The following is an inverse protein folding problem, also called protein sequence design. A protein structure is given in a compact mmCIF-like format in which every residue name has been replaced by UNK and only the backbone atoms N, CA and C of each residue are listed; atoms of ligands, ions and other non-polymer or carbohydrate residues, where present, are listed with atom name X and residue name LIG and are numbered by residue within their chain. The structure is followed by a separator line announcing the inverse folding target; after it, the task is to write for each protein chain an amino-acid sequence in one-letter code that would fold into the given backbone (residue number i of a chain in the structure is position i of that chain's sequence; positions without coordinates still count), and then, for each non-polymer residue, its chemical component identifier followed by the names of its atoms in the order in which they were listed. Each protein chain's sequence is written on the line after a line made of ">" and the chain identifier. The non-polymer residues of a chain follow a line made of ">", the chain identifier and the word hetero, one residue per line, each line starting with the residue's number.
data_IF_357465511447
#
_entry.id   IF_357465511447
#
_cell.length_a   1.000
_cell.length_b   1.000
_cell.length_c   1.000
_cell.angle_alpha   90.00
_cell.angle_beta   90.00
_cell.angle_gamma   90.00
#
_symmetry.space_group_name_H-M   'P 1'
#
loop_
_entity.id
_entity.type
_entity.pdbx_description
1 polymer ?
#
# COMPACT_ATOMS: atom_id res chain seq x y z
N UNK A 1 3.72 16.97 6.69
CA UNK A 1 4.78 17.93 5.79
C UNK A 1 3.32 17.87 4.71
N UNK A 2 3.88 18.88 3.39
CA UNK A 2 3.33 18.99 2.10
C UNK A 2 3.96 18.00 1.27
N UNK A 3 3.82 17.06 0.35
CA UNK A 3 4.16 16.21 -0.98
C UNK A 3 3.62 16.88 -2.28
N UNK A 4 3.79 18.19 -3.47
CA UNK A 4 3.19 18.23 -4.59
C UNK A 4 1.68 19.39 -3.88
N UNK A 5 2.05 19.76 -2.65
CA UNK A 5 0.57 21.16 -2.32
C UNK A 5 -0.29 20.07 -1.19
N UNK A 6 -0.33 19.13 -1.48
CA UNK A 6 -1.11 18.07 -0.66
C UNK A 6 -0.60 17.64 0.75
N UNK A 7 -1.20 18.31 1.97
CA UNK A 7 -1.42 18.18 3.11
C UNK A 7 -1.07 16.38 3.82
N UNK A 8 0.32 16.04 4.03
CA UNK A 8 -0.05 14.48 4.34
C UNK A 8 1.01 14.16 5.86
N UNK A 9 0.24 13.32 6.23
CA UNK A 9 0.82 12.82 7.35
C UNK A 9 1.09 10.74 7.38
N UNK A 10 2.61 10.57 7.61
CA UNK A 10 3.56 9.65 7.95
C UNK A 10 3.48 9.06 8.44
N UNK A 11 2.83 7.84 9.60
CA UNK A 11 3.01 7.22 10.75
C UNK A 11 3.92 6.57 11.15
N UNK A 12 4.43 6.49 12.48
CA UNK A 12 5.38 5.47 12.84
C UNK A 12 5.06 4.18 12.72
N UNK A 13 3.65 3.90 12.81
CA UNK A 13 3.08 2.90 12.99
C UNK A 13 2.99 2.63 10.74
N UNK A 14 4.07 2.90 9.94
CA UNK A 14 4.30 2.90 8.42
C UNK A 14 2.73 2.88 7.74
N UNK A 15 2.38 4.05 7.79
CA UNK A 15 0.59 4.33 7.29
C UNK A 15 1.11 5.43 6.98
N UNK A 16 0.35 6.09 5.29
CA UNK A 16 0.24 7.47 5.17
C UNK A 16 -1.24 7.86 5.18
N UNK A 17 -1.07 9.13 5.46
CA UNK A 17 -2.59 9.65 5.71
C UNK A 17 -2.68 11.01 5.53
N UNK A 18 -3.88 11.21 4.49
CA UNK A 18 -4.10 12.04 3.67
C UNK A 18 -5.11 12.66 4.28
N UNK A 19 -5.15 13.91 5.01
CA UNK A 19 -6.51 14.34 5.58
C UNK A 19 -7.91 14.93 5.10
N UNK A 20 -7.27 15.04 3.33
CA UNK A 20 -8.50 15.49 2.59
C UNK A 20 -7.89 15.39 1.13
N UNK A 21 -7.64 13.55 1.02
CA UNK A 21 -7.31 13.27 -0.19
C UNK A 21 -8.06 13.42 -1.53
N UNK A 22 -8.21 14.60 -2.57
CA UNK A 22 -9.53 14.49 -3.32
C UNK A 22 -8.88 13.00 -4.42
N UNK A 23 -8.80 12.10 -3.62
CA UNK A 23 -9.04 10.65 -4.89
C UNK A 23 -10.56 10.72 -5.02
N UNK A 24 -10.93 10.39 -6.74
CA UNK A 24 -12.08 10.28 -7.06
C UNK A 24 -12.74 9.33 -6.80
N UNK A 25 -13.90 9.08 -6.56
CA UNK A 25 -14.38 7.58 -6.35
C UNK A 25 -14.70 6.88 -7.84
N UNK A 26 -13.65 5.87 -7.53
CA UNK A 26 -13.60 4.74 -8.76
C UNK A 26 -15.62 4.44 -8.53
N UNK A 27 -15.84 4.86 -10.26
CA UNK A 27 -17.17 4.72 -10.64
C UNK A 27 -17.44 3.21 -10.80
N UNK A 28 -18.29 2.81 -9.57
CA UNK A 28 -18.50 0.81 -9.85
C UNK A 28 -19.55 0.83 -10.73
N UNK A 29 -19.17 -0.45 -11.52
CA UNK A 29 -18.66 -1.01 -12.36
C UNK A 29 -20.86 -1.31 -12.42
N UNK A 30 -21.10 -0.96 -13.81
CA UNK A 30 -22.23 -1.55 -14.27
C UNK A 30 -23.77 -1.79 -13.11
N UNK A 31 -24.91 -0.65 -13.06
CA UNK A 31 -26.09 -0.89 -12.90
C UNK A 31 -26.64 -0.51 -14.27
N UNK A 32 -27.13 -1.05 -15.41
CA UNK A 32 -27.79 -0.99 -16.18
C UNK A 32 -29.29 -0.71 -15.54
N UNK A 33 -29.92 -0.02 -15.58
CA UNK A 33 -31.30 0.12 -15.35
C UNK A 33 -31.77 1.97 -15.52
N UNK A 34 -32.24 1.26 -16.53
CA UNK A 34 -32.76 2.50 -17.82
C UNK A 34 -34.05 2.39 -17.61
N UNK A 35 -34.44 3.18 -16.67
CA UNK A 35 -36.37 3.71 -16.31
C UNK A 35 -36.22 4.70 -16.14
N UNK A 36 -36.55 5.88 -17.14
CA UNK A 36 -36.80 7.46 -17.37
C UNK A 36 -38.55 7.36 -16.86
N UNK A 37 -38.09 8.28 -15.77
CA UNK A 37 -39.31 9.38 -14.99
C UNK A 37 -38.85 10.68 -14.90
N UNK A 38 -38.80 11.24 -15.64
CA UNK A 38 -39.19 13.31 -15.59
C UNK A 38 -40.33 13.73 -14.31
N UNK A 39 -40.15 14.29 -13.44
CA UNK A 39 -41.31 15.56 -13.17
C UNK A 39 -40.14 16.50 -11.92
N UNK A 40 -39.87 17.33 -11.81
CA UNK A 40 -40.30 19.07 -11.81
C UNK A 40 -40.30 19.30 -10.32
N UNK A 41 -39.31 20.46 -9.98
CA UNK A 41 -39.64 21.26 -9.13
C UNK A 41 -39.26 21.36 -7.65
N UNK A 42 -38.64 22.47 -7.44
CA UNK A 42 -38.67 23.46 -6.48
C UNK A 42 -37.85 23.04 -5.20
N UNK A 43 -36.51 24.16 -5.13
CA UNK A 43 -36.35 25.37 -3.98
C UNK A 43 -36.45 25.04 -2.64
N UNK A 44 -35.83 24.76 -2.10
CA UNK A 44 -35.22 25.46 -0.46
C UNK A 44 -33.79 25.83 -0.31
N UNK A 45 -33.57 26.83 -0.35
CA UNK A 45 -32.24 27.69 0.18
C UNK A 45 -32.41 27.63 1.32
N UNK A 46 -31.34 26.94 2.24
CA UNK A 46 -31.04 27.50 4.12
C UNK A 46 -29.71 27.78 3.52
N UNK A 47 -29.22 28.89 3.64
CA UNK A 47 -27.82 29.63 3.78
C UNK A 47 -27.24 29.34 5.52
N UNK A 48 -26.63 28.72 5.31
CA UNK A 48 -25.46 28.53 7.07
C UNK A 48 -24.86 28.75 6.47
N UNK A 49 -23.49 30.00 7.51
CA UNK A 49 -22.00 30.03 6.47
C UNK A 49 -21.00 29.56 7.57
N UNK A 50 -20.30 28.66 6.84
CA UNK A 50 -19.30 28.37 7.73
C UNK A 50 -18.00 28.27 6.80
N UNK A 51 -17.63 29.33 6.13
CA UNK A 51 -16.57 28.91 5.27
C UNK A 51 -15.21 28.47 6.03
N UNK A 52 -15.17 26.86 5.93
CA UNK A 52 -13.62 26.24 6.28
C UNK A 52 -13.67 25.82 5.26
N UNK A 53 -12.47 25.93 4.65
CA UNK A 53 -11.82 25.84 2.98
C UNK A 53 -11.22 24.28 3.48
N UNK A 54 -12.59 23.44 3.30
CA UNK A 54 -12.68 22.16 3.18
C UNK A 54 -12.25 21.67 1.56
N UNK A 55 -11.18 21.96 0.71
CA UNK A 55 -11.03 20.73 -0.01
C UNK A 55 -11.40 19.75 -0.22
N UNK A 56 -12.60 19.01 -0.81
CA UNK A 56 -13.36 18.59 -0.84
C UNK A 56 -13.04 16.37 -0.71
N UNK A 57 -11.99 16.41 0.01
CA UNK A 57 -11.67 14.60 -0.21
C UNK A 57 -11.57 14.13 0.86
N UNK A 58 -11.56 12.64 1.11
CA UNK A 58 -12.41 12.15 2.20
C UNK A 58 -10.84 11.67 2.69
N UNK A 59 -10.78 11.54 4.47
CA UNK A 59 -9.84 11.11 5.21
C UNK A 59 -9.17 10.06 4.73
N UNK A 60 -8.38 9.71 4.30
CA UNK A 60 -7.74 8.27 3.76
C UNK A 60 -6.58 7.50 4.33
N UNK A 61 -6.68 6.42 4.67
CA UNK A 61 -5.71 6.25 5.28
C UNK A 61 -4.97 5.37 3.51
N UNK A 62 -3.19 4.77 3.41
CA UNK A 62 -2.73 4.65 2.59
C UNK A 62 -1.57 3.68 2.86
N UNK A 63 -1.71 2.29 3.16
CA UNK A 63 -0.76 1.11 3.24
C UNK A 63 -0.54 0.52 2.42
N UNK A 64 0.56 -0.57 1.97
CA UNK A 64 1.47 -1.57 1.35
C UNK A 64 1.70 -3.10 2.06
N UNK A 65 1.35 -3.78 1.47
CA UNK A 65 2.22 -5.08 2.11
C UNK A 65 1.52 -5.76 3.00
N UNK A 66 0.64 -6.09 3.54
CA UNK A 66 -0.16 -6.08 4.56
C UNK A 66 0.19 -7.81 4.83
N UNK A 67 0.15 -8.95 3.57
CA UNK A 67 0.58 -9.80 3.70
C UNK A 67 0.00 -10.99 4.97
N UNK A 68 -1.48 -10.81 5.16
CA UNK A 68 -2.26 -11.35 5.98
C UNK A 68 -2.08 -12.77 5.83
N UNK A 69 -1.86 -13.68 6.52
CA UNK A 69 -2.13 -15.07 6.70
C UNK A 69 -0.56 -15.60 6.60
N UNK A 70 0.86 -14.74 6.25
CA UNK A 70 1.72 -15.36 6.26
C UNK A 70 2.25 -16.30 7.42
N UNK A 71 2.16 -15.80 8.52
CA UNK A 71 2.45 -16.99 9.49
C UNK A 71 1.57 -18.37 9.64
N UNK A 72 0.24 -17.98 9.50
CA UNK A 72 -1.06 -19.24 8.89
C UNK A 72 -0.52 -19.91 8.23
N UNK A 73 0.19 -19.68 7.03
CA UNK A 73 1.02 -20.63 5.83
C UNK A 73 2.32 -21.05 6.37
N UNK A 74 2.84 -20.10 6.80
CA UNK A 74 4.38 -21.11 7.41
C UNK A 74 3.79 -22.30 8.86
N UNK A 75 2.84 -22.17 9.42
CA UNK A 75 2.52 -22.89 10.35
C UNK A 75 1.75 -24.31 9.40
N UNK A 76 1.12 -24.02 8.47
CA UNK A 76 0.61 -24.73 7.73
C UNK A 76 1.62 -25.42 7.15
N UNK A 77 3.15 -25.00 6.70
CA UNK A 77 4.10 -25.94 6.34
C UNK A 77 5.24 -26.61 7.73
N UNK A 78 4.51 -26.85 8.76
CA UNK A 78 5.52 -27.20 9.37
C UNK A 78 6.35 -26.33 10.92
N UNK A 79 6.50 -24.63 10.36
CA UNK A 79 7.19 -24.38 10.63
C UNK A 79 6.91 -23.07 11.77
N UNK A 80 7.21 -23.60 13.49
CA UNK A 80 6.58 -23.25 14.29
C UNK A 80 7.08 -21.31 14.64
N UNK A 81 5.50 -20.57 13.76
CA UNK A 81 5.74 -18.84 14.26
C UNK A 81 4.62 -18.52 15.10
N UNK A 82 4.70 -17.55 15.59
CA UNK A 82 3.19 -17.20 16.46
C UNK A 82 2.61 -16.67 15.56
N UNK A 83 0.89 -16.83 15.34
CA UNK A 83 -0.02 -16.48 14.56
C UNK A 83 -0.78 -14.96 14.91
N UNK A 84 -0.48 -14.63 16.44
CA UNK A 84 -0.81 -12.97 16.58
C UNK A 84 -0.78 -12.00 15.75
N UNK A 85 -0.01 -12.44 14.43
CA UNK A 85 0.39 -11.11 14.09
C UNK A 85 -0.65 -10.55 13.14
N UNK A 86 -1.19 -11.34 12.49
CA UNK A 86 -2.99 -10.97 11.67
C UNK A 86 -3.29 -10.31 12.82
N UNK A 87 -3.76 -10.65 13.66
CA UNK A 87 -4.51 -10.26 14.69
C UNK A 87 -4.53 -8.57 14.92
N UNK A 88 -3.17 -8.22 15.59
CA UNK A 88 -2.50 -7.11 15.76
C UNK A 88 -2.18 -6.34 15.13
N UNK A 89 -2.44 -7.23 13.77
CA UNK A 89 -2.14 -5.65 12.83
C UNK A 89 -4.01 -4.99 12.50
N UNK A 90 -4.54 -6.34 12.19
CA UNK A 90 -5.84 -5.68 12.53
C UNK A 90 -6.35 -4.56 12.92
N UNK A 91 -6.21 -5.28 14.75
CA UNK A 91 -6.33 -4.30 15.34
C UNK A 91 -5.58 -2.89 15.64
N UNK A 92 -4.43 -2.76 14.87
CA UNK A 92 -3.13 -1.62 14.74
C UNK A 92 -4.28 -1.02 13.67
N UNK A 93 -4.47 -1.74 12.68
CA UNK A 93 -5.35 -0.95 11.26
C UNK A 93 -6.54 -0.20 11.55
N UNK A 94 -7.66 -1.18 12.56
CA UNK A 94 -8.64 -0.32 13.41
C UNK A 94 -8.63 0.72 14.08
N UNK A 95 -7.42 0.63 15.18
CA UNK A 95 -7.15 2.27 16.08
C UNK A 95 -7.03 3.20 14.96
N UNK A 96 -5.62 3.17 13.80
CA UNK A 96 -5.68 3.98 12.91
C UNK A 96 -6.85 4.53 12.30
N UNK A 97 -8.00 3.87 12.18
CA UNK A 97 -8.75 4.33 11.44
C UNK A 97 -9.57 5.23 12.26
N UNK A 98 -9.51 5.39 13.35
CA UNK A 98 -10.21 5.63 14.54
C UNK A 98 -10.11 6.89 15.12
N UNK A 99 -8.40 6.41 15.21
CA UNK A 99 -7.57 7.97 15.82
C UNK A 99 -7.80 9.16 14.35
N UNK A 100 -7.39 8.65 13.05
CA UNK A 100 -7.59 9.42 12.18
C UNK A 100 -8.73 9.92 11.67
N UNK A 101 -10.00 9.39 11.71
CA UNK A 101 -11.52 9.51 11.47
C UNK A 101 -11.12 9.24 9.70
N UNK A 102 -10.56 8.07 9.44
CA UNK A 102 -10.03 7.74 8.01
C UNK A 102 -11.67 7.37 7.63
N UNK A 103 -12.03 7.49 6.68
CA UNK A 103 -13.30 7.41 5.59
C UNK A 103 -13.16 6.44 4.38
N UNK A 104 -11.72 6.64 4.18
CA UNK A 104 -11.12 5.70 3.31
C UNK A 104 -10.11 4.58 3.54
N UNK A 105 -9.85 3.59 3.12
CA UNK A 105 -8.76 2.79 3.32
C UNK A 105 -8.30 2.20 1.83
N UNK A 106 -7.12 2.79 1.60
CA UNK A 106 -6.04 2.11 0.12
C UNK A 106 -5.01 1.24 0.66
N UNK A 107 -5.02 -0.45 -0.28
CA UNK A 107 -3.72 -0.83 0.42
C UNK A 107 -3.17 -1.02 -1.27
N UNK A 108 -1.80 -0.81 -1.23
CA UNK A 108 -0.78 -0.71 -2.27
C UNK A 108 -0.27 -2.28 -2.47
N UNK A 109 -1.29 -2.90 -2.75
CA UNK A 109 -0.87 -4.54 -2.83
C UNK A 109 -0.54 -5.72 -1.54
N UNK A 110 -0.71 -6.68 -1.99
CA UNK A 110 0.06 -7.87 -1.47
C UNK A 110 -0.96 -8.15 0.07
N UNK A 111 -2.13 -7.56 -0.03
CA UNK A 111 -3.06 -7.77 1.27
C UNK A 111 -3.18 -9.06 1.74
N UNK A 112 -3.07 -10.66 0.99
CA UNK A 112 -3.08 -11.83 1.57
C UNK A 112 -1.21 -12.19 1.40
N UNK A 113 -0.62 -13.30 1.67
CA UNK A 113 0.59 -13.33 1.43
C UNK A 113 0.55 -14.65 0.39
N UNK A 114 -0.71 -15.17 0.68
CA UNK A 114 -1.01 -16.46 -0.70
C UNK A 114 -2.39 -16.61 -0.81
N UNK A 115 -2.68 -18.37 -1.33
CA UNK A 115 -4.28 -18.22 -0.95
C UNK A 115 -4.60 -18.26 0.33
N UNK A 116 -6.08 -18.79 0.40
CA UNK A 116 -6.88 -18.67 1.41
C UNK A 116 -6.53 -19.33 2.56
N UNK A 117 -6.32 -19.71 3.62
CA UNK A 117 -6.07 -20.30 4.76
C UNK A 117 -6.78 -20.05 5.91
N UNK A 118 -6.36 -20.53 7.31
CA UNK A 118 -7.22 -20.52 7.91
C UNK A 118 -7.29 -18.74 8.93
N UNK A 119 -6.61 -17.42 8.25
CA UNK A 119 -6.52 -15.99 8.87
C UNK A 119 -7.67 -15.66 7.70
N UNK A 120 -8.38 -16.33 7.02
CA UNK A 120 -9.07 -15.62 5.68
C UNK A 120 -10.57 -15.18 6.56
N UNK A 121 -10.94 -15.66 7.30
CA UNK A 121 -12.70 -15.12 7.84
C UNK A 121 -12.05 -14.14 9.00
N UNK A 122 -11.42 -14.33 9.61
CA UNK A 122 -10.25 -13.46 10.81
C UNK A 122 -10.44 -11.65 10.25
N UNK A 123 -9.47 -11.94 8.85
CA UNK A 123 -9.34 -10.92 7.79
C UNK A 123 -10.46 -10.59 7.61
N UNK A 124 -11.41 -11.29 6.77
CA UNK A 124 -12.49 -10.83 6.68
C UNK A 124 -13.72 -9.81 7.76
N UNK A 125 -14.16 -10.54 8.92
CA UNK A 125 -14.70 -9.80 9.89
C UNK A 125 -14.14 -8.43 9.90
N UNK A 126 -12.12 -8.56 10.22
CA UNK A 126 -11.48 -7.47 10.72
C UNK A 126 -12.41 -6.47 9.73
N UNK A 127 -12.37 -6.37 8.48
CA UNK A 127 -12.52 -5.14 7.71
C UNK A 127 -14.12 -5.16 7.74
N UNK A 128 -14.62 -5.92 7.45
CA UNK A 128 -16.53 -6.19 7.66
C UNK A 128 -16.57 -5.02 9.06
N UNK A 129 -15.85 -5.05 10.27
CA UNK A 129 -15.96 -4.45 11.32
C UNK A 129 -15.47 -3.18 11.33
N UNK A 130 -15.42 -2.41 10.39
CA UNK A 130 -14.90 -0.84 9.97
C UNK A 130 -15.61 -0.49 9.25
N UNK A 131 -17.08 -0.16 9.47
CA UNK A 131 -18.41 0.44 8.74
C UNK A 131 -17.92 1.48 8.35
N UNK A 132 -19.11 1.84 7.41
CA UNK A 132 -18.35 3.09 6.51
C UNK A 132 -17.11 4.06 6.36
N UNK A 133 -16.10 2.67 5.92
CA UNK A 133 -14.82 2.99 5.01
C UNK A 133 -14.77 2.50 3.94
N UNK A 134 -14.36 3.05 2.67
CA UNK A 134 -14.34 2.49 1.69
C UNK A 134 -13.47 1.47 1.41
N UNK A 135 -13.11 0.42 1.43
CA UNK A 135 -12.13 -0.32 0.99
C UNK A 135 -11.55 -0.32 -0.51
N UNK A 136 -10.30 -0.14 -1.12
CA UNK A 136 -9.71 -0.28 -2.25
C UNK A 136 -8.65 -0.67 -1.96
N UNK A 137 -8.58 -1.98 -3.12
CA UNK A 137 -7.12 -2.89 -3.59
C UNK A 137 -6.35 -2.12 -4.71
N UNK A 138 -5.71 -1.75 -4.85
CA UNK A 138 -4.65 -1.90 -5.75
C UNK A 138 -3.85 -3.06 -6.04
N UNK A 139 -4.45 -3.84 -7.02
CA UNK A 139 -3.52 -5.09 -6.52
C UNK A 139 -2.40 -5.72 -7.25
N UNK A 140 -1.39 -6.21 -6.28
CA UNK A 140 -0.13 -6.80 -6.00
C UNK A 140 0.29 -7.60 -6.85
N UNK A 141 1.21 -8.41 -6.69
CA UNK A 141 1.30 -9.65 -7.09
C UNK A 141 1.61 -10.64 -6.56
N UNK A 142 1.23 -10.60 -4.77
CA UNK A 142 0.33 -11.73 -3.86
C UNK A 142 -0.78 -11.99 -3.93
N UNK A 143 -1.67 -10.92 -4.80
CA UNK A 143 -3.00 -10.76 -4.74
C UNK A 143 -3.40 -12.15 -6.27
N UNK A 144 -3.30 -13.07 -5.66
CA UNK A 144 -3.54 -14.40 -6.24
C UNK A 144 -4.80 -14.88 -6.40
N UNK A 145 -5.85 -14.58 -4.95
CA UNK A 145 -6.90 -14.78 -5.33
C UNK A 145 -7.96 -13.96 -5.79
N UNK A 146 -8.56 -15.04 -5.77
CA UNK A 146 -10.01 -14.09 -7.08
C UNK A 146 -10.18 -12.81 -6.97
N UNK A 147 -10.48 -11.87 -7.88
CA UNK A 147 -10.75 -10.52 -7.52
C UNK A 147 -12.39 -11.06 -7.07
N UNK A 148 -13.13 -11.77 -7.46
CA UNK A 148 -14.78 -11.70 -6.76
C UNK A 148 -14.66 -11.56 -4.81
N UNK A 149 -13.42 -12.57 -4.51
CA UNK A 149 -13.28 -13.18 -3.37
C UNK A 149 -13.20 -11.63 -2.44
N UNK A 150 -12.28 -10.76 -3.24
CA UNK A 150 -11.57 -9.48 -2.17
C UNK A 150 -12.93 -8.80 -2.73
N UNK A 151 -13.49 -8.63 -3.64
CA UNK A 151 -15.03 -7.71 -3.65
C UNK A 151 -16.24 -8.13 -2.97
N UNK A 152 -16.25 -9.60 -2.19
CA UNK A 152 -16.86 -10.26 -1.39
C UNK A 152 -16.88 -9.69 -0.05
N UNK A 153 -15.04 -9.01 0.14
CA UNK A 153 -15.19 -8.82 1.63
C UNK A 153 -15.08 -6.97 1.76
N UNK A 154 -15.38 -6.34 0.12
CA UNK A 154 -16.25 -4.91 0.77
C UNK A 154 -14.78 -4.39 -0.31
N UNK A 155 -14.31 -5.10 -0.58
CA UNK A 155 -12.71 -4.07 -1.73
C UNK A 155 -13.25 -3.86 -2.93
N UNK A 156 -12.46 -2.28 -3.37
CA UNK A 156 -13.00 -2.13 -4.59
C UNK A 156 -11.39 -2.66 -5.65
N UNK A 157 -11.58 -3.09 -6.32
CA UNK A 157 -9.97 -3.77 -6.65
C UNK A 157 -10.09 -2.81 -8.12
N UNK A 158 -8.24 -2.58 -8.08
CA UNK A 158 -7.77 -2.14 -9.22
C UNK A 158 -6.26 -2.31 -9.83
N UNK A 159 -5.86 -1.88 -10.63
CA UNK A 159 -4.81 -2.03 -11.12
C UNK A 159 -3.73 -0.77 -11.18
N UNK A 160 -4.24 0.17 -10.31
CA UNK A 160 -4.02 1.38 -10.44
C UNK A 160 -4.96 2.41 -10.19
N UNK A 161 -4.89 3.37 -9.53
CA UNK A 161 -5.56 5.11 -9.56
C UNK A 161 -4.84 6.36 -9.51
N UNK A 162 -5.17 7.06 -10.25
CA UNK A 162 -5.27 8.46 -9.70
C UNK A 162 -5.37 8.94 -8.25
N UNK A 163 -4.94 9.44 -7.48
CA UNK A 163 -5.35 10.42 -6.37
C UNK A 163 -4.37 11.85 -6.21
N UNK A 164 -5.52 13.00 -6.50
CA UNK A 164 -4.89 13.88 -6.96
C UNK A 164 -3.64 14.19 -7.69
N UNK A 165 -2.66 14.79 -7.26
CA UNK A 165 -1.44 14.70 -8.24
C UNK A 165 -0.32 13.35 -8.19
N UNK A 166 -0.88 12.29 -7.06
CA UNK A 166 -0.34 11.04 -7.57
C UNK A 166 -1.36 10.40 -8.30
N UNK A 167 -0.14 9.15 -8.66
CA UNK A 167 -0.61 7.89 -9.28
C UNK A 167 -0.20 6.61 -7.89
N UNK A 168 -1.47 6.07 -7.45
CA UNK A 168 -1.18 4.70 -6.89
C UNK A 168 -1.10 3.44 -7.85
N UNK A 169 -0.14 2.84 -7.21
CA UNK A 169 0.48 1.82 -7.97
C UNK A 169 1.15 0.15 -7.06
N UNK A 170 0.96 -0.72 -7.14
CA UNK A 170 1.63 -1.68 -6.43
C UNK A 170 3.10 -1.18 -6.54
N UNK A 171 3.41 -1.59 -7.62
CA UNK A 171 5.12 -1.85 -8.14
C UNK A 171 5.52 -0.36 -8.33
N UNK A 172 6.87 -0.03 -7.87
CA UNK A 172 7.40 1.06 -8.51
C UNK A 172 7.40 1.26 -9.89
N UNK A 173 7.57 2.42 -10.40
CA UNK A 173 7.63 2.35 -12.02
C UNK A 173 9.79 2.19 -12.29
N UNK A 174 8.90 1.51 -13.58
CA UNK A 174 10.50 0.39 -14.24
C UNK A 174 11.93 0.97 -14.24
N UNK A 175 12.25 2.69 -14.07
CA UNK A 175 13.35 3.34 -14.12
C UNK A 175 14.01 3.22 -12.72
N UNK A 176 13.09 2.86 -11.48
CA UNK A 176 13.11 2.56 -10.68
C UNK A 176 13.88 1.33 -9.75
N UNK A 177 13.60 0.18 -10.80
CA UNK A 177 14.31 -1.31 -10.23
C UNK A 177 15.83 -0.76 -9.58
N UNK A 178 15.75 -1.40 -8.53
CA UNK A 178 16.92 -1.54 -7.53
C UNK A 178 17.58 -2.42 -8.54
N UNK A 179 19.12 -2.01 -9.32
CA UNK A 179 19.86 -3.11 -9.72
C UNK A 179 20.28 -3.70 -8.67
N UNK A 180 19.90 -4.97 -8.13
CA UNK A 180 20.54 -5.57 -7.00
C UNK A 180 21.53 -6.67 -7.40
N UNK A 181 21.98 -6.45 -8.33
CA UNK A 181 22.75 -7.66 -9.00
C UNK A 181 23.96 -8.02 -7.75
N UNK A 182 23.98 -7.27 -6.57
CA UNK A 182 25.15 -7.87 -5.31
C UNK A 182 24.28 -8.83 -4.45
N UNK A 183 22.82 -8.60 -4.85
CA UNK A 183 22.69 -10.09 -3.65
C UNK A 183 22.29 -11.34 -5.07
N UNK A 184 22.57 -11.42 -5.70
CA UNK A 184 22.16 -13.00 -6.46
C UNK A 184 23.46 -13.64 -6.23
N UNK A 185 24.95 -13.09 -5.96
CA UNK A 185 26.03 -14.08 -5.82
C UNK A 185 25.71 -14.60 -3.93
N UNK A 186 24.89 -14.59 -3.25
CA UNK A 186 25.35 -14.85 -2.06
C UNK A 186 24.25 -15.95 -1.89
N UNK A 187 23.48 -15.77 -2.86
CA UNK A 187 22.33 -16.84 -2.70
C UNK A 187 22.58 -18.59 -3.07
N UNK A 188 23.32 -18.76 -4.09
CA UNK A 188 24.15 -19.60 -4.20
C UNK A 188 24.80 -21.36 -3.61
N UNK A 189 24.97 -20.27 -2.91
CA UNK A 189 25.53 -21.77 -1.68
C UNK A 189 25.37 -22.16 -0.36
N UNK A 190 23.35 -22.25 -0.01
CA UNK A 190 22.96 -22.39 0.65
C UNK A 190 21.80 -22.70 0.59
N UNK A 191 20.79 -23.52 -0.61
CA UNK A 191 20.09 -24.33 -0.40
C UNK A 191 19.64 -25.08 -1.72
N UNK A 192 20.28 -26.41 -1.41
CA UNK A 192 20.29 -27.78 -1.95
C UNK A 192 19.44 -28.26 -0.51
N UNK A 193 17.98 -27.78 -0.21
CA UNK A 193 17.30 -28.93 0.11
C UNK A 193 15.70 -28.49 0.38
N UNK A 194 14.97 -29.39 -0.79
CA UNK A 194 13.35 -29.19 -0.67
C UNK A 194 12.63 -28.11 -1.37
N UNK A 195 12.83 -28.36 -2.90
CA UNK A 195 12.07 -27.72 -3.85
C UNK A 195 11.22 -28.92 -3.97
N UNK A 196 10.03 -29.01 -3.27
CA UNK A 196 8.77 -28.96 -3.89
C UNK A 196 8.26 -28.40 -5.14
N UNK A 197 7.99 -29.54 -6.34
CA UNK A 197 7.72 -28.63 -7.72
C UNK A 197 6.20 -28.29 -7.40
N UNK A 198 5.36 -27.17 -7.46
CA UNK A 198 4.32 -26.20 -7.23
C UNK A 198 4.12 -26.58 -8.71
N UNK A 199 2.90 -27.18 -8.91
CA UNK A 199 2.31 -27.10 -10.27
C UNK A 199 2.14 -25.98 -11.08
N UNK A 200 2.68 -26.24 -12.18
CA UNK A 200 2.10 -24.94 -12.98
C UNK A 200 0.92 -24.69 -13.22
N UNK A 201 -0.53 -23.91 -12.86
CA UNK A 201 -1.88 -23.48 -13.17
C UNK A 201 -0.97 -22.34 -14.12
N UNK A 202 -1.85 -23.00 -15.19
CA UNK A 202 -1.93 -22.34 -16.59
C UNK A 202 -2.53 -21.40 -16.79
N UNK A 203 -3.66 -20.87 -16.02
CA UNK A 203 -4.54 -20.03 -15.95
C UNK A 203 -4.08 -18.52 -15.28
N UNK A 204 -2.86 -17.91 -15.34
CA UNK A 204 -2.60 -16.70 -14.54
C UNK A 204 -3.16 -15.73 -15.95
N UNK A 205 -4.11 -14.88 -15.08
CA UNK A 205 -4.52 -13.71 -16.09
C UNK A 205 -3.37 -12.43 -16.27
N UNK A 206 -3.17 -12.26 -17.56
CA UNK A 206 -2.77 -11.39 -17.99
C UNK A 206 -3.16 -9.62 -17.45
N UNK A 207 -2.25 -9.34 -16.60
CA UNK A 207 -2.31 -8.14 -16.14
C UNK A 207 -2.07 -7.76 -17.33
N UNK A 208 -2.83 -6.81 -18.27
CA UNK A 208 -2.03 -5.84 -19.20
C UNK A 208 -1.84 -4.53 -18.68
N UNK A 209 -0.18 -5.01 -18.70
CA UNK A 209 0.54 -4.52 -18.85
C UNK A 209 0.56 -2.96 -19.70
N UNK A 210 0.26 -2.00 -18.92
CA UNK A 210 0.07 -0.30 -20.09
C UNK A 210 1.29 -0.25 -20.43
N UNK A 211 1.71 -0.36 -21.67
CA UNK A 211 3.07 0.15 -22.53
C UNK A 211 2.96 1.98 -22.23
N UNK A 212 3.70 2.14 -21.74
CA UNK A 212 4.26 3.99 -22.10
C UNK A 212 3.52 4.04 -23.71
N UNK A 213 2.16 5.27 -23.79
CA UNK A 213 2.20 5.45 -25.07
C UNK A 213 3.65 6.20 -25.47
N UNK A 214 3.66 5.84 -26.33
CA UNK A 214 4.94 6.69 -27.45
C UNK A 214 4.57 7.94 -28.04
N UNK A 215 3.40 8.66 -27.80
CA UNK A 215 2.08 9.40 -27.83
C UNK A 215 2.18 10.52 -26.78
N UNK A 216 3.36 10.65 -25.66
CA UNK A 216 3.38 11.95 -25.02
C UNK A 216 3.34 12.77 -25.34
N UNK A 217 2.79 13.84 -25.62
CA UNK A 217 3.00 15.41 -25.99
C UNK A 217 4.19 15.84 -25.24
N UNK A 218 5.01 16.72 -25.78
CA UNK A 218 5.93 17.50 -24.57
C UNK A 218 5.34 18.43 -23.83
N UNK A 219 5.08 18.08 -22.37
CA UNK A 219 4.72 18.86 -21.76
C UNK A 219 3.94 18.46 -20.47
N UNK A 220 3.73 17.33 -20.54
CA UNK A 220 3.14 16.25 -19.23
C UNK A 220 3.90 15.80 -18.18
N UNK A 221 4.01 16.17 -17.64
CA UNK A 221 4.80 15.69 -16.30
C UNK A 221 4.57 14.73 -15.66
N UNK A 222 4.96 13.06 -15.77
CA UNK A 222 4.75 11.88 -15.29
C UNK A 222 4.57 12.43 -13.92
N UNK A 223 3.21 11.63 -13.48
CA UNK A 223 2.31 12.01 -12.16
C UNK A 223 3.74 11.39 -10.69
N UNK A 224 3.60 11.94 -9.80
CA UNK A 224 4.13 11.24 -8.81
C UNK A 224 3.28 10.14 -8.27
N UNK A 225 4.48 8.86 -7.89
CA UNK A 225 3.94 7.76 -7.58
C UNK A 225 4.07 7.07 -6.51
N UNK A 226 3.03 6.93 -5.73
CA UNK A 226 2.88 6.45 -4.60
C UNK A 226 2.73 4.66 -4.66
N UNK A 227 3.79 3.99 -3.96
CA UNK A 227 4.03 2.54 -4.49
C UNK A 227 4.75 1.32 -3.00
N UNK A 228 4.17 -0.19 -3.04
CA UNK A 228 4.73 -0.58 -1.92
C UNK A 228 5.73 -1.66 -2.56
N UNK A 229 5.39 -2.70 -2.37
CA UNK A 229 6.50 -3.92 -3.23
C UNK A 229 7.80 -4.08 -2.34
N UNK A 230 8.65 -2.97 -2.06
CA UNK A 230 10.02 -3.36 -1.75
C UNK A 230 10.46 -3.15 -0.42
N UNK A 231 9.04 -3.35 0.53
CA UNK A 231 9.31 -3.48 1.64
C UNK A 231 10.72 -2.45 2.30
N UNK A 232 10.54 -1.40 1.92
CA UNK A 232 11.93 -0.44 2.61
C UNK A 232 12.50 -0.76 3.67
N UNK A 233 13.26 -1.14 3.88
CA UNK A 233 14.15 -0.76 5.63
C UNK A 233 15.42 0.14 5.38
N UNK A 234 15.63 0.80 6.22
CA UNK A 234 17.29 1.17 6.42
C UNK A 234 18.14 0.85 7.53
N UNK A 235 19.48 0.88 7.31
CA UNK A 235 20.25 -0.08 8.27
C UNK A 235 21.02 1.17 9.16
N UNK A 236 20.62 1.56 10.21
CA UNK A 236 21.79 2.80 11.19
C UNK A 236 23.06 2.06 11.64
N UNK A 237 23.63 2.20 11.72
CA UNK A 237 24.86 2.02 12.41
C UNK A 237 25.21 3.02 13.82
N UNK A 238 25.37 2.34 14.81
CA UNK A 238 25.71 2.83 16.39
C UNK A 238 27.46 2.34 16.65
N UNK A 239 27.71 3.28 17.63
CA UNK A 239 28.73 2.45 18.57
C UNK A 239 29.35 1.32 18.50
N UNK A 240 30.39 1.16 18.59
CA UNK A 240 30.95 -0.48 19.00
C UNK A 240 29.86 -1.50 18.32
N UNK A 241 30.01 -1.23 16.64
CA UNK A 241 29.24 -2.29 15.66
C UNK A 241 27.64 -2.52 15.82
N UNK A 242 27.02 -1.79 16.93
CA UNK A 242 25.90 -1.61 16.81
C UNK A 242 25.29 -1.48 15.30
N UNK A 243 24.25 -2.19 15.16
CA UNK A 243 23.16 -2.02 14.19
C UNK A 243 21.71 -2.44 14.11
N UNK A 244 21.01 -1.45 13.91
CA UNK A 244 19.58 -1.25 14.12
C UNK A 244 19.01 -1.02 12.39
N UNK A 245 17.75 -2.39 12.28
CA UNK A 245 17.33 -1.82 10.81
C UNK A 245 15.65 -1.75 11.50
N UNK A 246 15.29 -0.32 10.44
CA UNK A 246 14.00 -0.26 11.02
C UNK A 246 13.47 0.04 9.58
N UNK A 247 12.12 -0.38 9.28
CA UNK A 247 11.15 0.08 7.92
C UNK A 247 11.48 1.72 7.80
N UNK A 248 11.46 1.91 6.49
CA UNK A 248 11.07 3.50 5.99
C UNK A 248 10.15 4.02 5.10
N UNK A 249 9.67 4.93 5.03
CA UNK A 249 9.18 5.58 3.86
C UNK A 249 10.63 6.09 2.99
N UNK A 250 10.54 5.56 1.72
CA UNK A 250 11.62 6.08 1.10
C UNK A 250 10.98 6.88 -0.51
N UNK A 251 11.70 8.50 -0.20
CA UNK A 251 11.22 9.21 -1.07
C UNK A 251 12.17 9.67 -2.00
N UNK A 252 11.95 9.23 -3.07
CA UNK A 252 13.04 9.36 -4.33
C UNK A 252 11.72 10.67 -5.15
N UNK A 253 13.21 10.91 -6.06
CA UNK A 253 12.53 11.98 -7.52
C UNK A 253 11.62 11.33 -7.63
N UNK A 254 10.09 11.87 -7.93
CA UNK A 254 8.96 11.32 -8.61
C UNK A 254 8.38 9.97 -8.05
N UNK A 255 8.61 9.44 -6.40
CA UNK A 255 7.92 8.06 -6.05
C UNK A 255 7.93 8.57 -4.62
N UNK A 256 7.25 7.75 -3.99
CA UNK A 256 7.23 7.48 -2.70
C UNK A 256 7.20 6.09 -2.37
N UNK A 257 8.12 5.03 -1.84
CA UNK A 257 8.04 3.87 -1.87
C UNK A 257 7.68 3.55 0.10
N UNK A 258 6.32 2.95 0.12
CA UNK A 258 5.64 2.91 1.46
C UNK A 258 6.57 1.40 2.10
N UNK A 259 6.61 1.63 3.47
CA UNK A 259 7.45 0.86 4.26
C UNK A 259 6.21 -0.57 4.24
N UNK A 260 6.30 -2.21 4.72
CA UNK A 260 5.26 -2.73 4.59
C UNK A 260 4.34 -2.65 5.83
N UNK A 261 3.47 -2.49 5.72
CA UNK A 261 2.41 -2.52 7.15
C UNK A 261 2.31 -3.78 7.31
N UNK A 262 2.51 -5.70 7.64
CA UNK A 262 2.33 -6.53 7.86
C UNK A 262 3.46 -6.42 8.80
N UNK A 263 3.07 -6.88 10.34
CA UNK A 263 4.40 -6.74 11.45
C UNK A 263 5.52 -8.03 11.17
N UNK A 264 4.56 -9.41 10.37
CA UNK A 264 5.35 -10.66 9.85
C UNK A 264 5.83 -10.10 8.49
N UNK A 265 6.36 -9.69 8.00
CA UNK A 265 6.46 -8.63 6.47
C UNK A 265 8.07 -8.38 6.00
N UNK A 266 8.70 -9.29 5.54
CA UNK A 266 10.16 -9.27 5.49
C UNK A 266 10.41 -7.45 4.97
N UNK A 267 12.22 -7.00 5.38
CA UNK A 267 12.33 -5.45 4.51
C UNK A 267 13.68 -6.14 3.77
N UNK A 268 13.64 -4.71 3.01
CA UNK A 268 14.54 -5.08 2.21
C UNK A 268 15.54 -3.89 2.16
N UNK A 269 16.74 -4.00 3.25
CA UNK A 269 18.14 -2.52 3.16
C UNK A 269 17.61 -1.64 2.07
N UNK A 270 17.59 -0.36 1.96
CA UNK A 270 17.56 0.31 0.65
C UNK A 270 19.24 0.94 0.46
N UNK A 271 19.69 1.27 -0.45
CA UNK A 271 21.30 2.02 -0.63
C UNK A 271 20.08 3.60 -1.15
N UNK A 272 20.91 4.44 -0.51
CA UNK A 272 20.52 5.74 -1.09
C UNK A 272 20.99 6.34 -2.11
N UNK A 273 21.04 7.27 -2.71
CA UNK A 273 21.48 8.08 -3.79
C UNK A 273 21.34 9.64 -3.66
N UNK A 274 21.84 11.00 -4.32
CA UNK A 274 21.73 11.65 -4.24
C UNK A 274 20.12 12.20 -4.54
N UNK A 275 18.97 13.21 -3.77
CA UNK A 275 18.14 13.13 -4.03
C UNK A 275 16.64 12.40 -2.98
N UNK A 276 17.80 11.31 -2.35
CA UNK A 276 16.85 10.53 -1.78
C UNK A 276 17.10 10.95 -0.61
N UNK A 277 15.26 10.84 0.26
CA UNK A 277 14.89 10.77 1.61
C UNK A 277 14.46 9.47 2.63
N UNK A 278 15.12 9.09 3.12
CA UNK A 278 14.53 8.20 3.97
C UNK A 278 13.84 8.90 5.27
N UNK A 279 12.64 8.53 5.78
CA UNK A 279 11.77 8.52 7.02
C UNK A 279 11.73 7.67 7.34
N UNK A 280 12.53 7.09 8.65
CA UNK A 280 12.32 5.73 9.83
C UNK A 280 11.07 5.61 10.23
N UNK A 281 10.35 4.85 10.45
CA UNK A 281 8.95 4.29 10.86
C UNK A 281 9.30 2.93 12.36
N UNK A 282 9.51 3.98 13.64
CA UNK A 282 9.58 3.47 14.69
C UNK A 282 8.87 2.94 15.18
N UNK A 283 7.68 3.06 14.98
CA UNK A 283 6.05 2.52 15.68
C UNK A 283 5.35 4.03 16.34
N UNK A 284 6.29 4.37 16.97
CA UNK A 284 5.60 6.05 17.72
C UNK A 284 5.97 7.21 16.84
N UNK A 285 7.12 7.04 16.14
CA UNK A 285 6.98 8.36 15.13
C UNK A 285 7.72 7.96 14.01
N UNK A 286 7.85 9.18 13.06
CA UNK A 286 8.60 9.12 11.68
C UNK A 286 9.89 9.91 12.14
N UNK A 287 11.49 9.43 11.99
CA UNK A 287 12.29 10.00 12.07
C UNK A 287 13.42 10.35 10.79
N UNK A 288 13.45 11.54 10.34
CA UNK A 288 13.80 11.96 8.68
C UNK A 288 15.64 11.40 9.17
N UNK A 289 16.01 10.78 8.07
CA UNK A 289 17.18 10.42 8.12
C UNK A 289 18.26 11.20 7.18
N UNK A 290 18.86 12.10 7.06
CA UNK A 290 19.72 12.99 6.32
C UNK A 290 20.82 12.11 5.72
N UNK A 291 21.34 11.98 5.15
CA UNK A 291 22.31 10.76 4.29
C UNK A 291 23.39 11.85 4.60
N UNK A 292 24.49 11.44 5.61
CA UNK A 292 25.51 12.39 5.70
C UNK A 292 26.43 11.62 4.91
N UNK A 293 27.40 12.24 3.79
CA UNK A 293 28.45 11.51 3.28
C UNK A 293 29.37 10.67 4.38
N UNK A 294 29.62 9.23 4.10
CA UNK A 294 30.43 8.96 4.80
C UNK A 294 32.05 9.18 4.53
N UNK A 295 32.07 9.97 5.60
CA UNK A 295 33.58 10.65 5.61
C UNK A 295 34.84 9.85 6.11
#
# INVERSE_FOLDING_TARGET
>A
MSLHGVPILMTGERVLFLPGAPCDRIAGGNSDDNTGRSTDSSTHASADGSTNGNTGGSPTLILSDTHFGKAETFQEHGIPVPTDHTDRDLDLLRQLVHIHGARRIIILGDLFHSTRNSSWDRVLSGFQSMKNTDLILVMGNHDIIRRDDYESIGFTCVSGMPCGPFYLQHHPPDHMEINDQASTASRTQNNEASAVPLAQNEDKPEIPQRQPDSNTEPGVSSPFVICGHLHPSFRIKGPARQRITLPCFWLRPGCLVLPAFGSFTGSHPVTTRPGDLVLLATGDSVIPHSHEPDV
#
